data_IF_969100396960
#
_entry.id   IF_969100396960
#
_cell.length_a   1.000
_cell.length_b   1.000
_cell.length_c   1.000
_cell.angle_alpha   90.00
_cell.angle_beta   90.00
_cell.angle_gamma   90.00
#
_symmetry.space_group_name_H-M   'P 1'
#
loop_
_entity.id
_entity.type
_entity.pdbx_description
1 polymer ?
#
# COMPACT_ATOMS: atom_id res chain seq x y z
N UNK A 1 -24.00 -6.95 17.15
CA UNK A 1 -22.83 -7.72 17.40
C UNK A 1 -22.31 -8.18 16.22
N UNK A 2 -21.35 -8.36 15.10
CA UNK A 2 -20.60 -8.48 14.12
C UNK A 2 -20.02 -9.98 13.99
N UNK A 3 -19.81 -10.44 13.15
CA UNK A 3 -19.05 -12.04 12.81
C UNK A 3 -18.61 -11.62 11.90
N UNK A 4 -16.89 -11.59 11.86
CA UNK A 4 -15.92 -11.75 10.87
C UNK A 4 -15.60 -12.95 10.90
N UNK A 5 -15.59 -13.20 9.57
CA UNK A 5 -15.53 -14.58 9.18
C UNK A 5 -14.84 -14.64 7.53
N UNK A 6 -14.41 -15.56 6.88
CA UNK A 6 -13.39 -15.18 5.43
C UNK A 6 -13.99 -16.19 4.57
N UNK A 7 -14.26 -15.86 2.80
CA UNK A 7 -15.31 -16.13 2.10
C UNK A 7 -14.41 -17.48 1.52
N UNK A 8 -14.86 -18.47 1.18
CA UNK A 8 -14.32 -19.79 1.07
C UNK A 8 -13.92 -19.77 -0.02
N UNK A 9 -14.48 -18.77 -1.17
CA UNK A 9 -14.31 -18.85 -2.42
C UNK A 9 -13.16 -18.18 -3.10
N UNK A 10 -13.12 -16.86 -2.16
CA UNK A 10 -12.18 -16.00 -2.37
C UNK A 10 -10.71 -15.41 -1.54
N UNK A 11 -11.12 -15.79 -0.27
CA UNK A 11 -10.91 -15.86 1.12
C UNK A 11 -10.56 -14.48 1.52
N UNK A 12 -11.53 -13.70 0.77
CA UNK A 12 -11.98 -11.94 1.88
C UNK A 12 -12.49 -12.16 2.57
N UNK A 13 -12.22 -11.27 3.76
CA UNK A 13 -12.56 -11.54 4.95
C UNK A 13 -13.72 -10.19 4.96
N UNK A 14 -15.13 -11.06 5.96
CA UNK A 14 -16.44 -10.41 5.55
C UNK A 14 -17.28 -10.33 6.99
N UNK A 15 -17.79 -9.26 7.30
CA UNK A 15 -18.21 -8.51 8.39
C UNK A 15 -19.60 -8.55 8.11
N UNK A 16 -20.59 -9.50 8.99
CA UNK A 16 -21.75 -9.35 8.75
C UNK A 16 -22.80 -9.48 10.25
N UNK A 17 -23.56 -8.80 9.88
CA UNK A 17 -24.60 -8.40 11.11
C UNK A 17 -24.59 -10.14 12.20
N UNK A 18 -24.74 -10.17 13.64
CA UNK A 18 -24.66 -11.69 13.88
C UNK A 18 -26.24 -12.16 13.28
N UNK A 19 -27.25 -11.45 13.36
CA UNK A 19 -28.75 -11.67 12.37
C UNK A 19 -28.59 -12.18 11.35
N UNK A 20 -27.12 -12.29 10.44
CA UNK A 20 -27.63 -12.92 9.15
C UNK A 20 -26.37 -13.79 9.37
N UNK A 21 -26.41 -14.62 10.71
CA UNK A 21 -26.06 -16.29 10.25
C UNK A 21 -26.95 -17.17 10.10
N UNK A 22 -26.62 -17.92 8.71
CA UNK A 22 -27.18 -18.81 8.53
C UNK A 22 -27.86 -18.31 7.27
N UNK A 23 -27.80 -17.63 6.78
CA UNK A 23 -28.44 -16.45 5.86
C UNK A 23 -27.07 -16.57 4.42
N UNK A 24 -28.30 -17.08 3.24
CA UNK A 24 -27.54 -16.81 2.17
C UNK A 24 -26.90 -15.41 1.78
N UNK A 25 -25.90 -14.85 1.34
CA UNK A 25 -25.63 -13.75 0.60
C UNK A 25 -24.49 -13.73 -0.28
N UNK A 26 -24.67 -12.77 -0.82
CA UNK A 26 -23.77 -12.76 -1.74
C UNK A 26 -22.39 -12.25 -2.01
N UNK A 27 -21.14 -13.04 -1.89
CA UNK A 27 -19.46 -11.89 -1.99
C UNK A 27 -19.59 -11.18 -3.18
N UNK A 28 -19.33 -9.61 -2.24
CA UNK A 28 -18.96 -8.08 -2.77
C UNK A 28 -17.35 -8.38 -3.99
N UNK A 29 -16.87 -9.75 -3.74
CA UNK A 29 -15.43 -9.63 -4.02
C UNK A 29 -15.59 -10.28 -5.36
N UNK A 30 -16.09 -11.71 -5.21
CA UNK A 30 -16.29 -13.17 -6.33
C UNK A 30 -17.53 -13.18 -6.68
N UNK A 31 -18.75 -12.31 -5.99
CA UNK A 31 -20.03 -12.98 -6.94
C UNK A 31 -20.60 -14.08 -6.37
N UNK A 32 -20.23 -15.04 -5.41
CA UNK A 32 -20.44 -16.50 -5.21
C UNK A 32 -21.23 -16.30 -4.08
N UNK A 33 -22.47 -16.65 -3.83
CA UNK A 33 -23.58 -17.17 -2.89
C UNK A 33 -22.63 -18.17 -1.44
N UNK A 34 -22.43 -17.29 -0.42
CA UNK A 34 -21.89 -18.29 0.56
C UNK A 34 -22.99 -18.32 1.61
N UNK A 35 -22.95 -18.92 2.94
CA UNK A 35 -23.79 -19.46 3.63
C UNK A 35 -22.79 -18.74 4.90
N UNK A 36 -23.40 -17.35 5.80
CA UNK A 36 -22.52 -17.35 6.56
C UNK A 36 -22.70 -17.87 8.47
N UNK A 37 -21.18 -18.42 8.06
CA UNK A 37 -21.07 -19.51 9.23
C UNK A 37 -21.61 -19.07 10.67
N UNK A 38 -22.16 -20.37 11.79
CA UNK A 38 -22.68 -19.14 13.10
C UNK A 38 -20.91 -19.52 14.03
N UNK A 39 -20.90 -18.26 14.66
CA UNK A 39 -20.35 -18.42 15.93
C UNK A 39 -20.05 -19.16 16.72
N UNK A 40 -18.90 -20.09 17.05
CA UNK A 40 -19.00 -21.14 17.45
C UNK A 40 -18.96 -20.92 18.81
N UNK A 41 -19.73 -20.42 19.84
CA UNK A 41 -19.57 -19.73 20.93
C UNK A 41 -18.76 -21.18 22.26
N UNK A 42 -17.39 -21.33 21.81
CA UNK A 42 -16.15 -22.00 22.72
C UNK A 42 -17.03 -21.46 24.50
N UNK A 43 -18.29 -22.26 24.97
CA UNK A 43 -18.42 -21.70 26.64
C UNK A 43 -17.29 -22.18 27.67
N UNK A 44 -16.83 -20.99 28.59
CA UNK A 44 -16.12 -20.94 29.34
C UNK A 44 -15.83 -22.10 30.18
N UNK A 45 -15.04 -23.12 30.16
CA UNK A 45 -14.75 -24.06 30.73
C UNK A 45 -14.50 -23.62 32.26
N UNK A 46 -15.76 -24.11 33.33
CA UNK A 46 -15.44 -23.58 34.36
C UNK A 46 -14.40 -24.35 35.04
N UNK A 47 -13.03 -24.34 35.05
CA UNK A 47 -11.90 -25.09 35.49
C UNK A 47 -12.18 -24.76 36.99
N UNK A 48 -13.39 -26.03 38.00
CA UNK A 48 -12.71 -25.63 39.63
C UNK A 48 -11.76 -26.00 40.36
N UNK A 49 -10.93 -24.73 40.67
CA UNK A 49 -9.81 -24.76 41.17
C UNK A 49 -9.20 -25.21 42.40
N UNK A 50 -9.88 -26.45 43.01
CA UNK A 50 -9.73 -27.70 44.22
C UNK A 50 -9.38 -28.86 43.83
N UNK A 51 -9.37 -29.03 42.39
CA UNK A 51 -8.87 -30.28 42.11
C UNK A 51 -7.44 -30.68 41.73
N UNK A 52 -6.90 -29.18 41.89
CA UNK A 52 -5.09 -29.54 40.97
C UNK A 52 -4.66 -29.67 42.58
N UNK A 53 -4.49 -30.57 43.48
CA UNK A 53 -3.66 -30.96 44.37
C UNK A 53 -2.43 -31.42 43.84
N UNK A 54 -1.31 -30.34 44.43
CA UNK A 54 -0.28 -30.93 44.03
C UNK A 54 0.69 -31.24 44.54
N UNK A 55 0.96 -32.93 43.93
CA UNK A 55 1.11 -34.00 45.30
C UNK A 55 1.31 -35.23 43.86
N UNK A 56 0.62 -35.40 42.67
CA UNK A 56 1.66 -36.14 41.64
C UNK A 56 2.91 -35.69 40.74
N UNK A 57 4.12 -35.67 41.50
CA UNK A 57 5.39 -35.90 40.85
C UNK A 57 5.74 -36.89 39.58
N UNK A 58 5.16 -36.70 38.22
CA UNK A 58 5.26 -37.50 37.28
C UNK A 58 6.49 -36.51 36.76
N UNK A 59 7.76 -37.82 36.71
CA UNK A 59 8.76 -37.12 36.29
C UNK A 59 9.01 -37.51 34.65
N UNK A 60 8.74 -36.65 34.12
CA UNK A 60 8.52 -36.65 32.57
C UNK A 60 10.23 -36.55 32.02
N UNK A 61 11.02 -37.55 31.80
CA UNK A 61 12.13 -37.09 30.97
C UNK A 61 11.35 -36.65 29.83
N UNK A 62 12.08 -35.50 29.33
CA UNK A 62 11.93 -34.93 27.61
C UNK A 62 13.41 -35.25 27.29
N UNK A 63 13.03 -35.80 26.46
CA UNK A 63 14.67 -35.81 25.14
C UNK A 63 13.85 -34.62 24.02
N UNK A 64 14.90 -33.69 24.40
CA UNK A 64 14.77 -33.01 23.14
C UNK A 64 16.03 -33.50 21.98
N UNK A 65 14.84 -33.88 20.79
CA UNK A 65 15.54 -33.92 19.64
C UNK A 65 16.90 -33.10 19.60
N UNK A 66 18.21 -33.57 19.31
CA UNK A 66 19.15 -32.53 18.96
C UNK A 66 19.25 -33.08 17.31
N UNK A 67 18.81 -31.65 17.19
CA UNK A 67 19.20 -31.99 14.85
C UNK A 67 20.76 -31.51 15.15
N UNK A 68 21.83 -32.25 14.18
CA UNK A 68 23.21 -32.00 13.88
C UNK A 68 23.26 -30.84 12.64
N UNK A 69 21.88 -30.25 12.55
CA UNK A 69 22.29 -29.22 11.49
C UNK A 69 21.93 -27.74 12.39
N UNK A 70 23.13 -26.77 11.83
CA UNK A 70 23.41 -25.76 12.69
C UNK A 70 22.08 -24.92 12.45
N UNK A 71 21.38 -24.26 13.06
CA UNK A 71 20.30 -23.47 13.32
C UNK A 71 20.05 -22.19 11.70
N UNK A 72 19.81 -22.62 11.17
CA UNK A 72 19.63 -21.41 9.96
C UNK A 72 19.25 -20.29 10.35
N UNK A 73 19.82 -19.08 9.95
CA UNK A 73 19.90 -17.65 11.14
C UNK A 73 18.01 -16.84 10.21
N UNK A 74 17.53 -17.32 11.03
CA UNK A 74 15.76 -16.71 10.43
C UNK A 74 15.95 -15.17 10.63
N UNK A 75 17.21 -14.49 10.72
CA UNK A 75 17.17 -12.83 11.15
C UNK A 75 17.63 -12.69 9.69
N UNK A 76 16.53 -12.31 8.45
CA UNK A 76 17.42 -11.64 7.44
C UNK A 76 17.78 -10.03 7.50
N UNK A 77 19.31 -10.09 7.50
CA UNK A 77 20.24 -8.60 7.78
C UNK A 77 18.76 -7.84 7.13
N UNK A 78 18.73 -6.91 7.69
CA UNK A 78 17.45 -5.69 7.67
C UNK A 78 18.25 -5.19 6.67
N UNK A 79 17.22 -4.23 5.36
CA UNK A 79 17.36 -4.51 4.48
C UNK A 79 17.97 -2.66 4.44
N UNK A 80 19.28 -2.23 4.14
CA UNK A 80 19.91 -0.87 3.68
C UNK A 80 18.70 0.10 3.80
N UNK A 81 19.09 1.37 4.66
CA UNK A 81 17.75 2.14 4.60
C UNK A 81 17.78 2.57 4.07
N UNK A 82 16.73 2.89 2.99
CA UNK A 82 16.37 3.56 1.77
C UNK A 82 17.27 4.71 1.24
N UNK A 83 17.59 5.66 2.34
CA UNK A 83 18.98 6.72 1.62
C UNK A 83 19.88 6.13 1.61
N UNK A 84 20.58 4.99 1.64
CA UNK A 84 21.54 4.81 1.12
C UNK A 84 21.39 4.24 -0.14
N UNK A 85 20.28 3.30 -0.59
CA UNK A 85 20.01 2.66 -1.55
C UNK A 85 19.86 3.90 -2.90
N UNK A 86 19.48 5.15 -2.41
CA UNK A 86 19.13 6.49 -3.41
C UNK A 86 20.47 6.36 -4.53
N UNK A 87 21.80 6.92 -3.52
CA UNK A 87 23.31 7.26 -4.26
C UNK A 87 23.75 6.07 -5.08
N UNK A 88 23.36 5.05 -4.84
CA UNK A 88 24.37 4.04 -5.58
C UNK A 88 23.63 3.33 -7.00
N UNK A 89 22.03 3.70 -7.47
CA UNK A 89 21.58 3.74 -8.13
C UNK A 89 21.58 4.78 -8.99
N UNK A 90 22.66 4.84 -10.84
CA UNK A 90 22.14 6.07 -10.63
C UNK A 90 21.28 6.59 -11.51
N UNK A 91 20.06 6.39 -11.52
CA UNK A 91 18.48 6.33 -11.82
C UNK A 91 17.79 7.06 -10.75
N UNK A 92 17.97 8.68 -10.31
CA UNK A 92 17.48 9.93 -9.46
C UNK A 92 16.65 9.94 -10.52
N UNK A 93 14.86 9.46 -9.34
CA UNK A 93 13.79 10.13 -10.17
C UNK A 93 13.71 11.56 -9.73
N UNK A 94 13.36 12.49 -11.06
CA UNK A 94 13.27 13.82 -11.06
C UNK A 94 11.76 14.40 -11.33
N UNK A 95 11.87 15.69 -10.91
CA UNK A 95 10.11 16.38 -11.49
C UNK A 95 10.55 17.43 -11.96
N UNK A 96 10.26 17.79 -13.12
CA UNK A 96 10.04 19.26 -13.74
C UNK A 96 8.79 19.97 -13.68
N UNK A 97 8.12 20.61 -13.15
CA UNK A 97 6.66 21.57 -13.94
C UNK A 97 7.09 22.64 -14.70
N UNK A 98 6.41 22.64 -16.06
CA UNK A 98 6.32 23.94 -17.09
C UNK A 98 5.17 24.52 -16.63
N UNK A 99 5.20 25.66 -16.71
CA UNK A 99 3.72 26.53 -16.67
C UNK A 99 4.17 27.41 -17.78
N UNK A 100 2.49 27.38 -18.20
CA UNK A 100 2.01 27.85 -19.68
C UNK A 100 2.89 29.49 -19.63
N UNK A 101 2.58 30.26 -18.46
CA UNK A 101 3.02 31.51 -17.96
C UNK A 101 4.12 31.82 -18.53
N UNK A 102 5.17 30.58 -17.78
CA UNK A 102 6.83 31.00 -17.94
C UNK A 102 7.20 30.48 -19.55
N UNK A 103 6.63 30.42 -20.42
CA UNK A 103 6.57 30.17 -21.60
C UNK A 103 6.28 31.28 -22.58
N UNK A 104 5.57 32.24 -21.74
CA UNK A 104 5.40 33.43 -22.60
C UNK A 104 6.57 34.41 -22.96
N UNK A 105 6.87 34.33 -24.50
CA UNK A 105 7.92 35.77 -24.50
C UNK A 105 7.39 36.90 -25.73
N UNK A 106 7.21 37.82 -25.58
CA UNK A 106 7.10 38.86 -26.35
C UNK A 106 5.91 38.41 -27.35
N UNK A 107 4.57 38.11 -25.89
CA UNK A 107 3.61 38.14 -26.40
C UNK A 107 2.91 36.37 -27.31
N UNK A 108 3.96 35.79 -27.12
CA UNK A 108 3.94 34.16 -28.31
C UNK A 108 4.38 33.18 -27.32
N UNK A 109 3.17 32.24 -27.53
CA UNK A 109 3.30 31.09 -26.54
C UNK A 109 4.02 29.95 -26.92
N UNK A 110 4.63 29.89 -26.55
CA UNK A 110 6.12 28.19 -26.77
C UNK A 110 5.88 27.34 -25.85
N UNK A 111 4.97 27.27 -25.08
CA UNK A 111 4.44 26.31 -24.21
C UNK A 111 5.20 24.94 -24.83
N UNK A 112 4.43 24.93 -25.95
CA UNK A 112 4.93 23.20 -26.61
C UNK A 112 6.13 22.99 -26.89
N UNK A 113 6.42 24.24 -27.87
CA UNK A 113 8.11 23.87 -28.29
C UNK A 113 8.78 23.77 -27.12
N UNK A 114 8.95 24.69 -25.88
CA UNK A 114 9.94 23.83 -24.63
C UNK A 114 9.21 22.67 -24.16
N UNK A 115 8.20 22.04 -23.89
CA UNK A 115 7.86 20.35 -23.32
C UNK A 115 8.32 19.72 -23.95
N UNK A 116 8.18 19.90 -25.75
CA UNK A 116 8.66 18.95 -26.69
C UNK A 116 10.30 18.75 -26.71
N UNK A 117 10.58 20.00 -26.48
CA UNK A 117 12.21 19.83 -26.32
C UNK A 117 12.83 19.25 -25.24
N UNK A 118 11.91 19.57 -23.97
CA UNK A 118 12.66 18.95 -23.01
C UNK A 118 12.12 17.49 -22.55
N UNK A 119 11.29 17.14 -23.27
CA UNK A 119 11.32 15.84 -23.71
C UNK A 119 11.42 14.94 -24.44
N UNK A 120 12.46 15.49 -25.68
CA UNK A 120 13.23 14.76 -26.48
C UNK A 120 14.74 14.86 -25.73
N UNK A 121 15.10 15.70 -24.56
CA UNK A 121 16.45 15.50 -24.23
C UNK A 121 16.29 14.74 -22.91
N UNK A 122 15.14 14.09 -22.69
CA UNK A 122 15.31 13.19 -21.56
C UNK A 122 14.97 11.71 -22.29
N UNK A 123 14.36 11.36 -23.51
CA UNK A 123 14.09 10.80 -24.53
C UNK A 123 12.66 9.68 -23.74
N UNK A 124 12.13 8.98 -24.27
CA UNK A 124 10.89 8.22 -24.19
C UNK A 124 10.71 7.58 -23.04
N UNK A 125 12.30 6.88 -23.05
CA UNK A 125 12.42 5.69 -22.10
C UNK A 125 12.63 6.19 -20.20
N UNK A 126 13.41 7.34 -20.27
CA UNK A 126 13.09 8.00 -19.28
C UNK A 126 12.35 8.65 -18.87
N UNK A 127 10.88 8.71 -19.28
CA UNK A 127 9.56 9.36 -18.75
C UNK A 127 9.06 8.27 -18.12
N UNK A 128 8.43 8.95 -16.35
CA UNK A 128 8.10 7.87 -15.98
C UNK A 128 6.15 8.39 -15.99
N UNK A 129 5.93 9.65 -15.79
CA UNK A 129 4.44 9.84 -15.94
C UNK A 129 4.62 11.74 -16.53
N UNK A 130 3.59 11.75 -17.62
CA UNK A 130 3.02 13.69 -17.85
C UNK A 130 1.68 13.73 -17.27
N UNK A 131 1.46 14.84 -16.32
CA UNK A 131 0.36 14.86 -15.74
C UNK A 131 -0.07 16.55 -16.07
N UNK A 132 -1.23 16.83 -16.44
CA UNK A 132 -1.75 18.36 -16.60
C UNK A 132 -2.25 19.05 -15.74
N UNK A 133 -1.58 20.33 -15.31
CA UNK A 133 -2.02 20.80 -13.74
C UNK A 133 -2.57 22.24 -14.12
N UNK A 134 -3.95 22.34 -13.48
CA UNK A 134 -4.22 23.61 -13.86
C UNK A 134 -4.32 24.55 -12.89
N UNK A 135 -3.88 25.67 -12.34
CA UNK A 135 -3.97 26.39 -11.25
C UNK A 135 -3.93 28.00 -12.15
N UNK A 136 -3.75 28.68 -10.48
CA UNK A 136 -4.07 30.13 -10.66
C UNK A 136 -3.25 30.53 -9.81
N UNK A 137 -2.89 32.33 -10.83
CA UNK A 137 -1.52 32.78 -10.34
C UNK A 137 -2.38 34.54 -10.24
N UNK A 138 -1.45 35.50 -9.35
CA UNK A 138 -1.75 36.73 -9.78
C UNK A 138 -0.82 37.26 -10.55
N UNK A 139 -1.60 37.54 -11.98
CA UNK A 139 -0.77 38.51 -13.42
C UNK A 139 0.10 39.70 -12.58
N UNK A 140 1.36 39.95 -12.41
CA UNK A 140 2.13 40.83 -12.45
C UNK A 140 1.53 42.46 -12.85
N UNK A 141 1.20 42.28 -13.79
CA UNK A 141 0.81 43.58 -14.61
C UNK A 141 -0.91 44.40 -13.90
N UNK A 142 -1.49 43.22 -13.56
CA UNK A 142 -3.27 43.67 -13.58
C UNK A 142 -3.69 43.61 -11.82
N UNK A 143 -2.62 42.28 -11.33
CA UNK A 143 -3.25 42.28 -10.19
C UNK A 143 -4.37 41.53 -10.29
N UNK A 144 -4.71 40.65 -11.16
CA UNK A 144 -6.07 40.28 -11.39
C UNK A 144 -5.64 38.44 -11.18
N UNK A 145 -6.14 37.86 -10.45
CA UNK A 145 -6.38 36.40 -10.47
C UNK A 145 -6.89 35.66 -12.13
N UNK A 146 -5.37 35.05 -12.14
CA UNK A 146 -5.73 34.64 -13.33
C UNK A 146 -5.53 32.93 -13.18
N UNK A 147 -6.61 32.22 -13.85
CA UNK A 147 -6.08 30.12 -13.92
C UNK A 147 -5.81 30.00 -15.54
N UNK A 148 -4.70 29.56 -15.01
CA UNK A 148 -3.57 29.35 -16.38
C UNK A 148 -3.30 27.42 -16.29
N UNK A 149 -2.85 27.13 -16.79
CA UNK A 149 -2.18 25.39 -17.18
C UNK A 149 -0.64 25.25 -17.24
N UNK A 150 -0.03 24.41 -17.00
CA UNK A 150 1.04 23.78 -17.27
C UNK A 150 0.81 22.09 -17.01
N UNK A 151 2.39 21.66 -17.26
CA UNK A 151 2.56 20.40 -17.35
C UNK A 151 3.51 19.64 -15.90
N UNK A 152 3.35 18.83 -15.25
CA UNK A 152 4.57 17.99 -14.19
C UNK A 152 4.81 16.73 -14.83
N UNK A 153 6.27 16.48 -15.14
CA UNK A 153 7.03 15.99 -15.45
C UNK A 153 7.71 15.10 -14.81
N UNK A 154 7.45 13.69 -14.23
CA UNK A 154 7.98 12.81 -13.42
C UNK A 154 9.32 12.00 -14.45
N UNK A 155 10.75 12.08 -14.07
CA UNK A 155 11.52 11.50 -15.21
C UNK A 155 12.44 10.79 -14.43
N UNK A 156 13.69 9.68 -14.93
CA UNK A 156 14.82 9.32 -14.62
C UNK A 156 15.67 10.04 -15.22
N UNK A 157 16.66 10.36 -14.13
CA UNK A 157 17.59 11.82 -14.62
C UNK A 157 18.93 11.26 -13.51
#
# INVERSE_FOLDING_TARGET
MDVNFQCPHCGQDLTVDAAGVGAEIECPSCNNRLVVPAPEVKGPQVINPIAASAAAREVKHYSVPVREKPAEPLITKPLKPLEAAAKDTGKQIRVKTIRRSDCIEVGKDHFDEVVSRFLGEIGEENIISITPVTYTHQELATRQWVTDFGVLIVYKG
#
